data_IF_492328621398
#
_entry.id   IF_492328621398
#
_cell.length_a   1.000
_cell.length_b   1.000
_cell.length_c   1.000
_cell.angle_alpha   90.00
_cell.angle_beta   90.00
_cell.angle_gamma   90.00
#
_symmetry.space_group_name_H-M   'P 1'
#
loop_
_entity.id
_entity.type
_entity.pdbx_description
1 polymer ?
#
# COMPACT_ATOMS: atom_id res chain seq x y z
N UNK A 1 16.36 43.63 -57.98
CA UNK A 1 14.88 42.63 -57.35
C UNK A 1 16.00 41.76 -56.88
N UNK A 2 16.83 41.09 -57.65
CA UNK A 2 17.40 40.00 -56.86
C UNK A 2 18.95 39.46 -55.59
N UNK A 3 19.18 40.47 -55.42
CA UNK A 3 20.02 41.16 -53.96
C UNK A 3 18.65 41.16 -53.29
N UNK A 4 18.22 42.13 -53.16
CA UNK A 4 17.26 42.20 -52.18
C UNK A 4 16.62 40.92 -52.00
N UNK A 5 16.21 40.16 -52.61
CA UNK A 5 15.93 38.77 -52.25
C UNK A 5 16.62 37.92 -51.40
N UNK A 6 17.88 37.92 -51.78
CA UNK A 6 19.03 37.14 -51.25
C UNK A 6 19.21 37.87 -49.62
N UNK A 7 19.26 38.70 -49.44
CA UNK A 7 19.09 39.61 -48.40
C UNK A 7 17.75 39.71 -47.38
N UNK A 8 16.90 39.91 -47.84
CA UNK A 8 15.78 39.16 -46.93
C UNK A 8 15.50 37.41 -46.68
N UNK A 9 16.39 36.73 -47.09
CA UNK A 9 16.06 35.37 -47.14
C UNK A 9 17.55 34.75 -46.27
N UNK A 10 18.37 35.44 -45.70
CA UNK A 10 19.67 35.52 -45.05
C UNK A 10 19.21 36.30 -43.56
N UNK A 11 18.72 37.36 -43.75
CA UNK A 11 17.66 37.82 -42.02
C UNK A 11 16.78 37.03 -41.82
N UNK A 12 15.78 36.32 -42.63
CA UNK A 12 15.16 35.00 -42.08
C UNK A 12 15.54 33.93 -41.48
N UNK A 13 16.78 33.69 -42.30
CA UNK A 13 17.60 32.20 -42.07
C UNK A 13 18.18 32.68 -40.54
N UNK A 14 18.92 33.54 -40.74
CA UNK A 14 19.08 34.59 -38.84
C UNK A 14 18.56 34.77 -37.85
N UNK A 15 17.03 34.89 -38.44
CA UNK A 15 16.29 35.34 -37.47
C UNK A 15 15.73 33.45 -36.89
N UNK A 16 15.38 32.36 -37.29
CA UNK A 16 15.53 31.15 -37.58
C UNK A 16 16.58 30.59 -36.24
N UNK A 17 17.72 30.90 -36.62
CA UNK A 17 18.74 30.40 -35.98
C UNK A 17 19.12 30.99 -34.44
N UNK A 18 18.95 32.46 -34.32
CA UNK A 18 18.49 33.21 -33.25
C UNK A 18 17.20 32.78 -32.05
N UNK A 19 16.14 32.31 -32.83
CA UNK A 19 15.46 31.16 -32.22
C UNK A 19 15.27 30.04 -31.65
N UNK A 20 16.44 29.60 -32.48
CA UNK A 20 16.57 27.95 -32.47
C UNK A 20 17.62 27.89 -30.95
N UNK A 21 18.36 29.46 -30.23
CA UNK A 21 18.78 29.05 -29.25
C UNK A 21 18.42 29.89 -28.05
N UNK A 22 17.29 30.12 -27.93
CA UNK A 22 16.47 30.38 -26.80
C UNK A 22 15.69 29.47 -26.09
N UNK A 23 15.70 28.49 -26.41
CA UNK A 23 15.01 27.38 -25.73
C UNK A 23 15.85 26.53 -24.92
N UNK A 24 16.95 26.70 -24.49
CA UNK A 24 17.64 26.13 -23.56
C UNK A 24 17.00 26.62 -22.42
N UNK A 25 15.40 26.10 -22.07
CA UNK A 25 14.73 25.87 -21.10
C UNK A 25 15.72 25.28 -20.13
N UNK A 26 16.45 26.48 -19.23
CA UNK A 26 16.56 25.72 -17.58
C UNK A 26 16.23 24.49 -17.39
N UNK A 27 16.02 23.04 -17.62
CA UNK A 27 16.31 22.22 -16.72
C UNK A 27 17.59 22.41 -15.61
N UNK A 28 16.83 23.15 -14.47
CA UNK A 28 17.63 22.95 -13.51
C UNK A 28 18.12 22.14 -13.58
N UNK A 29 19.02 21.10 -13.50
CA UNK A 29 19.04 20.58 -12.53
C UNK A 29 19.21 20.80 -11.07
N UNK A 30 18.19 20.47 -10.51
CA UNK A 30 17.73 20.12 -9.14
C UNK A 30 18.20 19.16 -8.56
N UNK A 31 19.47 18.34 -9.11
CA UNK A 31 19.99 17.32 -8.03
C UNK A 31 21.08 18.46 -6.99
N UNK A 32 20.41 19.38 -6.35
CA UNK A 32 20.70 19.71 -5.22
C UNK A 32 20.62 18.28 -4.25
N UNK A 33 21.83 18.28 -3.84
CA UNK A 33 21.75 16.57 -2.94
C UNK A 33 21.09 17.07 -1.57
N UNK A 34 19.50 17.13 -1.00
CA UNK A 34 18.93 17.56 0.05
C UNK A 34 19.65 16.98 0.84
N UNK A 35 20.36 17.56 1.48
CA UNK A 35 21.55 16.87 3.21
C UNK A 35 20.43 16.89 4.28
N UNK A 36 19.59 16.69 3.98
CA UNK A 36 18.52 16.37 5.29
C UNK A 36 18.29 14.94 5.25
N UNK A 37 18.44 14.25 6.15
CA UNK A 37 18.15 12.72 6.91
C UNK A 37 17.39 12.74 8.08
N UNK A 38 16.32 12.65 7.70
CA UNK A 38 15.32 11.83 9.29
C UNK A 38 16.10 10.97 10.05
N UNK A 39 17.04 10.38 10.16
CA UNK A 39 17.24 9.17 10.94
C UNK A 39 18.30 9.85 11.37
N UNK A 40 19.05 10.90 11.15
CA UNK A 40 20.33 11.57 11.45
C UNK A 40 19.92 12.57 12.14
N UNK A 41 19.03 13.69 11.53
CA UNK A 41 18.83 14.98 11.78
C UNK A 41 17.64 14.85 12.96
N UNK A 42 17.52 16.51 13.31
CA UNK A 42 16.44 16.58 14.51
C UNK A 42 15.46 16.72 13.62
N UNK A 43 14.04 15.82 14.05
CA UNK A 43 12.55 15.58 13.65
C UNK A 43 12.09 16.31 15.45
N UNK A 44 11.78 17.37 15.30
CA UNK A 44 10.66 18.56 16.33
C UNK A 44 9.84 17.34 16.95
N UNK A 45 9.11 16.86 16.10
CA UNK A 45 7.57 16.67 16.50
C UNK A 45 7.87 15.08 17.30
N UNK A 46 6.62 15.12 18.24
CA UNK A 46 6.81 13.87 19.00
C UNK A 46 6.61 12.79 18.43
N UNK A 47 5.29 12.40 17.86
CA UNK A 47 5.16 11.23 16.89
C UNK A 47 5.16 11.95 15.56
N UNK A 48 5.32 11.24 14.26
CA UNK A 48 5.20 11.14 12.88
C UNK A 48 4.86 10.13 12.40
N UNK A 49 4.25 9.93 10.78
CA UNK A 49 3.67 8.91 10.39
C UNK A 49 3.45 9.84 9.10
N UNK A 50 4.57 8.81 8.17
CA UNK A 50 5.08 9.58 6.84
C UNK A 50 4.53 8.08 5.90
N UNK A 51 3.32 8.20 4.97
CA UNK A 51 3.20 7.03 4.27
C UNK A 51 3.22 7.79 2.48
N UNK A 52 3.50 7.00 1.60
CA UNK A 52 3.26 6.93 0.37
C UNK A 52 2.16 6.66 -0.03
N UNK A 53 0.73 6.94 -0.43
CA UNK A 53 -0.38 6.64 -0.68
C UNK A 53 -0.97 5.83 -2.21
N UNK A 54 0.33 5.73 -3.15
CA UNK A 54 0.31 5.60 -3.94
C UNK A 54 0.24 3.88 -3.71
N UNK A 55 1.43 3.34 -2.80
CA UNK A 55 1.83 2.20 -3.16
C UNK A 55 1.23 1.76 -1.25
N UNK A 56 0.81 2.19 -0.57
CA UNK A 56 0.62 1.62 0.82
C UNK A 56 1.89 1.65 1.73
N UNK A 57 3.56 2.41 1.04
CA UNK A 57 4.65 1.81 1.98
C UNK A 57 4.74 2.84 2.79
N UNK A 58 5.48 2.35 4.14
CA UNK A 58 5.90 3.54 5.02
C UNK A 58 6.80 4.11 4.79
N UNK A 59 7.11 5.54 4.93
CA UNK A 59 8.31 5.88 3.93
C UNK A 59 9.07 6.57 5.03
N UNK A 60 8.29 7.04 6.59
CA UNK A 60 9.12 7.02 7.91
C UNK A 60 7.78 7.21 8.74
N UNK A 61 8.60 6.80 9.87
CA UNK A 61 7.35 7.08 11.18
C UNK A 61 8.39 6.77 12.57
N UNK A 62 8.05 7.63 13.44
CA UNK A 62 8.02 7.95 14.85
C UNK A 62 7.36 7.64 15.93
N UNK A 63 7.45 6.80 16.66
CA UNK A 63 6.32 6.83 17.59
C UNK A 63 4.86 6.94 17.12
N UNK A 64 4.81 6.54 16.11
CA UNK A 64 3.51 6.11 15.04
C UNK A 64 2.22 6.11 15.93
N UNK A 65 2.00 5.40 16.71
CA UNK A 65 1.09 4.22 17.94
C UNK A 65 1.03 4.47 19.30
N UNK A 66 1.83 5.87 19.33
CA UNK A 66 2.01 6.40 20.76
C UNK A 66 0.77 7.25 20.45
N UNK A 67 -0.12 7.10 21.97
CA UNK A 67 -1.17 8.12 22.41
C UNK A 67 -1.00 9.67 22.78
N UNK A 68 -1.60 10.46 22.00
CA UNK A 68 -0.96 12.08 21.61
C UNK A 68 -2.64 13.13 21.48
N UNK A 69 -2.19 13.95 22.09
CA UNK A 69 -3.74 14.41 22.08
C UNK A 69 -3.80 14.90 20.38
N UNK A 70 -5.03 15.36 19.99
CA UNK A 70 -5.39 15.86 18.75
C UNK A 70 -5.21 17.23 18.49
N UNK A 71 -5.59 17.59 19.49
CA UNK A 71 -6.00 19.27 19.22
C UNK A 71 -7.27 19.09 18.07
N UNK A 72 -7.05 20.26 16.87
CA UNK A 72 -8.23 20.37 15.71
C UNK A 72 -7.83 19.54 14.89
N UNK A 73 -6.81 18.33 14.75
CA UNK A 73 -6.81 17.89 14.49
C UNK A 73 -7.84 16.98 14.15
N UNK A 74 -8.66 16.57 15.24
CA UNK A 74 -10.11 15.92 15.49
C UNK A 74 -11.10 16.08 14.66
N UNK A 75 -10.78 17.28 14.22
CA UNK A 75 -11.77 18.11 12.78
C UNK A 75 -12.10 17.13 11.66
N UNK A 76 -10.88 16.76 11.63
CA UNK A 76 -10.79 15.63 10.45
C UNK A 76 -11.82 14.49 10.12
N UNK A 77 -12.10 13.97 11.79
CA UNK A 77 -13.33 12.53 11.74
C UNK A 77 -14.54 13.91 11.79
N UNK A 78 -15.03 14.99 12.55
CA UNK A 78 -16.05 16.19 12.21
C UNK A 78 -16.21 15.79 10.74
N UNK A 79 -15.49 16.31 9.74
CA UNK A 79 -15.53 16.21 8.73
C UNK A 79 -16.38 14.85 8.19
N UNK A 80 -15.24 14.08 8.33
CA UNK A 80 -15.46 12.55 7.57
C UNK A 80 -17.34 12.24 8.34
N UNK A 81 -17.15 11.92 9.28
CA UNK A 81 -18.60 12.00 9.57
C UNK A 81 -19.74 12.97 8.38
N UNK A 82 -19.46 14.39 8.80
CA UNK A 82 -20.13 14.81 7.96
C UNK A 82 -20.72 14.68 6.70
N UNK A 83 -19.63 14.12 5.50
CA UNK A 83 -19.57 14.03 4.59
C UNK A 83 -20.70 12.78 4.30
N UNK A 84 -20.10 12.12 5.47
CA UNK A 84 -21.02 10.50 4.94
C UNK A 84 -22.40 11.08 5.43
N UNK A 85 -22.61 11.92 5.44
CA UNK A 85 -24.30 12.03 6.22
C UNK A 85 -24.51 13.00 5.13
N UNK A 86 -24.14 13.85 4.33
CA UNK A 86 -24.44 14.97 3.61
C UNK A 86 -24.54 14.58 2.16
N UNK A 87 -25.58 14.50 1.69
CA UNK A 87 -25.64 14.42 0.15
C UNK A 87 -25.02 15.58 -0.48
N UNK A 88 -24.79 15.91 -2.08
CA UNK A 88 -24.30 16.86 -2.59
C UNK A 88 -25.62 17.83 -2.76
N UNK A 89 -27.00 17.20 -2.89
CA UNK A 89 -27.31 18.48 -2.35
C UNK A 89 -28.16 19.10 -1.25
N UNK A 90 -27.83 18.29 -0.27
CA UNK A 90 -27.59 18.12 1.20
C UNK A 90 -26.81 19.84 1.53
N UNK A 91 -25.85 20.07 0.79
CA UNK A 91 -24.89 21.08 0.97
C UNK A 91 -25.60 22.31 1.10
N UNK A 92 -26.14 22.53 0.27
CA UNK A 92 -26.67 24.19 0.31
C UNK A 92 -27.61 24.28 1.15
N UNK A 93 -28.29 23.21 1.83
CA UNK A 93 -29.27 23.69 2.72
C UNK A 93 -28.47 24.70 3.75
N UNK A 94 -29.32 25.28 4.19
CA UNK A 94 -29.32 25.59 5.40
C UNK A 94 -29.25 24.93 7.02
N UNK A 95 -28.28 25.09 8.40
CA UNK A 95 -27.84 24.53 9.25
C UNK A 95 -28.65 25.33 10.58
N UNK A 96 -28.97 24.72 11.30
CA UNK A 96 -29.67 25.23 12.38
C UNK A 96 -28.14 25.43 13.74
N UNK A 97 -28.46 26.99 14.03
CA UNK A 97 -27.16 27.76 14.91
C UNK A 97 -27.70 27.85 16.11
N UNK A 98 -28.15 26.82 16.96
CA UNK A 98 -28.45 27.41 18.22
C UNK A 98 -27.34 27.72 19.15
N UNK A 99 -28.13 28.47 20.54
CA UNK A 99 -26.74 29.04 21.32
C UNK A 99 -26.46 27.46 22.39
N UNK A 100 -26.67 26.36 21.47
CA UNK A 100 -25.95 24.85 22.39
C UNK A 100 -24.67 24.88 21.90
N UNK A 101 -24.63 24.86 20.65
CA UNK A 101 -23.36 24.91 20.15
C UNK A 101 -22.35 25.56 20.45
N UNK A 102 -22.42 26.98 21.45
CA UNK A 102 -21.44 27.59 21.62
C UNK A 102 -20.83 27.50 23.20
N UNK A 103 -21.68 26.60 24.15
CA UNK A 103 -21.61 26.49 25.78
C UNK A 103 -20.25 26.34 25.80
N UNK A 104 -19.99 25.05 25.44
CA UNK A 104 -18.45 24.63 25.49
C UNK A 104 -17.43 25.76 25.56
N UNK A 105 -17.67 26.98 24.81
CA UNK A 105 -16.79 28.07 24.67
C UNK A 105 -16.71 29.09 25.44
N UNK A 106 -18.41 29.38 26.15
CA UNK A 106 -18.32 30.67 27.51
C UNK A 106 -18.37 30.29 28.44
N UNK A 107 -18.33 28.71 29.17
CA UNK A 107 -18.76 27.69 30.11
C UNK A 107 -17.65 27.59 30.54
N UNK A 108 -15.82 27.27 30.47
CA UNK A 108 -15.00 26.62 30.33
C UNK A 108 -13.88 27.88 30.45
N UNK A 109 -13.35 28.97 31.54
CA UNK A 109 -12.09 29.67 31.41
C UNK A 109 -10.88 29.56 30.52
N UNK A 110 -10.44 27.85 30.51
CA UNK A 110 -9.85 27.30 29.97
C UNK A 110 -9.30 27.90 28.47
N UNK A 111 -11.10 27.84 27.78
CA UNK A 111 -11.51 27.92 26.76
C UNK A 111 -11.51 29.47 26.00
N UNK A 112 -10.41 30.72 26.78
CA UNK A 112 -10.23 32.19 26.69
C UNK A 112 -10.73 32.52 25.09
N UNK A 113 -10.18 31.33 24.11
CA UNK A 113 -9.82 32.12 22.51
C UNK A 113 -10.07 31.00 21.81
N UNK A 114 -11.15 29.78 21.66
CA UNK A 114 -11.43 29.10 20.66
C UNK A 114 -10.76 29.61 19.23
N UNK A 115 -10.40 29.16 18.29
CA UNK A 115 -10.16 28.91 16.62
C UNK A 115 -11.50 28.99 16.73
N UNK A 116 -12.32 29.98 15.85
CA UNK A 116 -13.65 30.62 15.19
C UNK A 116 -13.40 30.98 13.68
N UNK A 117 -14.68 30.85 13.21
CA UNK A 117 -15.09 31.60 12.16
C UNK A 117 -15.85 32.72 12.01
N UNK A 118 -16.14 33.55 13.25
CA UNK A 118 -16.94 34.82 13.41
C UNK A 118 -18.52 34.33 13.23
N UNK A 119 -18.71 33.07 13.65
CA UNK A 119 -20.30 32.44 13.36
C UNK A 119 -21.29 33.15 14.57
N UNK A 120 -22.41 33.48 13.96
CA UNK A 120 -22.64 34.08 15.59
C UNK A 120 -24.24 33.18 15.94
N UNK A 121 -24.87 32.95 16.80
CA UNK A 121 -25.82 32.22 17.34
C UNK A 121 -26.99 32.76 16.43
N UNK A 122 -27.93 31.78 16.24
CA UNK A 122 -28.78 32.23 15.44
C UNK A 122 -29.13 32.52 13.94
N UNK A 123 -27.64 32.89 13.32
CA UNK A 123 -27.33 32.97 11.98
C UNK A 123 -28.23 32.22 11.01
N UNK A 124 -29.45 32.57 10.05
CA UNK A 124 -30.12 32.00 9.79
C UNK A 124 -29.94 31.88 8.09
N UNK A 125 -28.63 31.80 8.14
CA UNK A 125 -28.17 32.11 6.27
C UNK A 125 -26.90 30.86 5.98
N UNK A 126 -26.46 30.60 7.07
CA UNK A 126 -25.36 29.68 7.32
C UNK A 126 -25.94 28.08 6.35
N UNK A 127 -25.11 27.61 5.60
CA UNK A 127 -25.11 26.10 4.92
C UNK A 127 -24.01 25.84 5.62
N UNK A 128 -24.68 23.49 5.33
CA UNK A 128 -23.71 22.77 5.50
C UNK A 128 -22.09 23.11 4.88
N UNK A 129 -22.19 23.33 3.66
CA UNK A 129 -20.89 23.70 2.91
C UNK A 129 -20.14 24.85 3.82
N UNK A 130 -20.83 26.02 3.99
CA UNK A 130 -20.00 27.06 4.51
C UNK A 130 -19.35 26.26 5.90
N UNK A 131 -20.15 25.76 6.59
CA UNK A 131 -19.80 25.25 7.95
C UNK A 131 -18.76 24.25 7.63
N UNK A 132 -18.30 23.58 6.46
CA UNK A 132 -17.32 22.53 6.10
C UNK A 132 -16.20 23.24 5.90
N UNK A 133 -16.06 24.20 5.23
CA UNK A 133 -15.18 25.16 5.19
C UNK A 133 -14.56 25.83 6.52
N UNK A 134 -15.16 26.12 7.38
CA UNK A 134 -14.94 27.25 8.31
C UNK A 134 -14.56 25.86 9.34
N UNK A 135 -15.09 24.51 9.57
CA UNK A 135 -14.35 23.73 10.20
C UNK A 135 -12.98 23.29 9.65
N UNK A 136 -12.84 23.63 8.23
CA UNK A 136 -11.59 23.11 7.80
C UNK A 136 -10.34 23.79 8.04
N UNK A 137 -10.30 25.40 6.98
CA UNK A 137 -9.86 26.14 7.13
C UNK A 137 -9.05 27.36 8.36
N UNK A 138 -10.10 28.11 8.70
CA UNK A 138 -9.77 28.41 10.02
C UNK A 138 -9.90 27.78 11.24
N UNK A 139 -9.95 26.06 11.23
CA UNK A 139 -10.26 25.49 12.59
C UNK A 139 -11.58 25.54 13.16
N UNK A 140 -12.67 26.15 13.00
CA UNK A 140 -13.97 26.67 13.78
C UNK A 140 -13.93 25.62 14.59
N UNK A 141 -13.94 26.15 15.75
CA UNK A 141 -14.56 25.05 16.89
C UNK A 141 -16.23 25.20 16.99
N UNK A 142 -16.85 26.48 16.82
CA UNK A 142 -18.58 26.46 16.59
C UNK A 142 -19.35 25.91 15.50
N UNK A 143 -18.04 25.56 14.24
CA UNK A 143 -18.26 24.83 12.99
C UNK A 143 -18.71 23.41 13.24
N UNK A 144 -17.43 22.90 14.15
CA UNK A 144 -17.36 21.88 14.64
C UNK A 144 -18.91 21.33 15.54
N UNK A 145 -19.23 22.05 16.74
CA UNK A 145 -20.70 21.98 17.48
C UNK A 145 -21.59 21.73 16.23
N UNK A 146 -21.50 23.36 15.66
CA UNK A 146 -22.91 23.17 14.29
C UNK A 146 -22.98 21.75 13.77
N UNK A 147 -22.34 21.80 12.80
CA UNK A 147 -22.24 20.07 11.93
C UNK A 147 -22.54 19.11 12.74
N UNK A 148 -22.30 18.91 13.93
CA UNK A 148 -22.16 17.88 15.28
C UNK A 148 -24.22 17.71 15.17
N UNK A 149 -24.47 18.91 15.95
CA UNK A 149 -25.95 19.13 16.30
C UNK A 149 -26.74 18.54 15.02
N UNK A 150 -26.58 19.39 13.85
CA UNK A 150 -27.07 19.22 12.77
C UNK A 150 -27.37 17.74 12.70
N UNK A 151 -26.12 17.03 12.00
CA UNK A 151 -26.35 15.96 11.67
C UNK A 151 -26.38 14.76 13.17
N UNK A 152 -26.17 15.27 14.10
CA UNK A 152 -26.75 14.38 15.89
C UNK A 152 -28.37 14.38 15.83
N UNK A 153 -29.13 15.64 15.03
CA UNK A 153 -30.22 15.37 15.20
C UNK A 153 -30.63 15.79 16.50
N UNK A 154 -29.58 17.05 16.73
CA UNK A 154 -30.27 18.16 17.97
C UNK A 154 -29.44 17.77 19.34
N UNK A 155 -28.26 16.84 18.92
CA UNK A 155 -27.60 15.76 19.97
C UNK A 155 -25.60 15.77 19.47
N UNK A 156 -24.89 17.03 20.14
CA UNK A 156 -23.24 16.94 19.46
C UNK A 156 -23.30 15.65 20.49
N UNK A 157 -23.30 14.79 21.47
CA UNK A 157 -23.24 13.58 22.21
C UNK A 157 -23.63 12.22 21.61
N UNK A 158 -24.62 12.46 20.71
CA UNK A 158 -24.98 11.99 19.57
C UNK A 158 -23.80 11.22 18.60
N UNK A 159 -23.25 12.52 18.13
CA UNK A 159 -22.60 12.88 17.10
C UNK A 159 -20.98 12.16 17.59
N UNK A 160 -20.42 12.33 18.52
CA UNK A 160 -19.36 12.13 18.83
C UNK A 160 -19.50 10.49 19.28
N UNK A 161 -20.49 10.20 19.53
CA UNK A 161 -20.87 8.68 19.28
C UNK A 161 -20.48 8.05 18.23
N UNK A 162 -20.88 8.62 16.91
CA UNK A 162 -20.70 8.20 15.54
C UNK A 162 -19.45 8.59 14.92
N UNK A 163 -18.74 9.36 15.80
CA UNK A 163 -17.39 9.65 15.40
C UNK A 163 -16.27 8.90 16.01
N UNK A 164 -16.97 8.11 16.96
CA UNK A 164 -16.38 6.62 17.65
C UNK A 164 -16.09 5.50 17.30
N UNK A 165 -17.23 5.40 16.71
CA UNK A 165 -17.90 4.31 15.96
C UNK A 165 -16.85 4.11 14.63
N UNK A 166 -17.03 5.24 13.62
CA UNK A 166 -16.34 5.19 12.35
C UNK A 166 -14.90 5.31 12.99
N UNK A 167 -13.84 5.96 14.07
CA UNK A 167 -13.11 5.18 14.25
C UNK A 167 -12.33 3.64 15.04
N UNK A 168 -13.46 2.99 15.13
CA UNK A 168 -13.44 1.75 15.18
C UNK A 168 -13.84 0.69 13.28
N UNK A 169 -14.38 1.49 12.89
CA UNK A 169 -14.49 0.91 11.60
C UNK A 169 -13.54 0.77 11.59
N UNK A 170 -12.39 2.34 11.33
CA UNK A 170 -11.21 2.42 10.42
C UNK A 170 -9.81 1.69 11.08
N UNK A 171 -10.24 0.93 12.12
CA UNK A 171 -9.15 0.03 12.64
C UNK A 171 -8.46 1.25 13.17
N UNK A 172 -9.06 2.42 14.03
CA UNK A 172 -8.58 3.42 14.73
C UNK A 172 -8.46 3.43 16.40
N UNK A 173 -7.50 2.01 16.85
CA UNK A 173 -7.92 1.41 18.07
C UNK A 173 -6.94 2.22 19.11
N UNK A 174 -5.92 2.98 18.68
CA UNK A 174 -5.32 4.01 19.51
C UNK A 174 -6.22 5.70 19.54
N UNK A 175 -7.64 6.00 19.38
CA UNK A 175 -8.20 7.07 19.13
C UNK A 175 -9.54 6.82 19.97
N UNK A 176 -9.66 8.36 21.06
CA UNK A 176 -11.55 8.64 21.30
C UNK A 176 -11.51 9.86 21.36
N UNK A 177 -12.90 10.47 20.80
CA UNK A 177 -13.58 10.96 20.88
C UNK A 177 -14.18 11.57 22.08
N UNK A 178 -14.12 12.82 22.63
CA UNK A 178 -14.93 13.53 23.73
C UNK A 178 -15.89 14.88 23.25
N UNK A 179 -15.07 15.18 22.15
CA UNK A 179 -15.71 16.71 21.74
C UNK A 179 -15.60 16.48 19.97
N UNK A 180 -16.72 17.20 19.33
CA UNK A 180 -16.03 17.42 17.65
C UNK A 180 -15.23 18.45 17.22
N UNK A 181 -14.45 19.01 18.29
CA UNK A 181 -13.38 19.96 17.75
C UNK A 181 -12.12 20.31 18.23
N UNK A 182 -11.69 19.18 19.34
CA UNK A 182 -10.53 18.71 19.38
C UNK A 182 -9.97 19.68 20.57
N UNK A 183 -10.75 20.89 21.20
CA UNK A 183 -10.19 21.30 22.50
C UNK A 183 -9.72 20.34 23.67
N UNK A 184 -8.87 21.11 24.56
CA UNK A 184 -8.32 19.64 25.23
C UNK A 184 -9.03 19.19 26.60
N UNK A 185 -8.67 17.69 26.32
CA UNK A 185 -9.57 16.85 27.13
C UNK A 185 -8.46 15.77 27.63
N UNK A 186 -8.36 15.08 28.32
CA UNK A 186 -7.30 14.17 28.69
C UNK A 186 -7.98 12.99 28.15
N UNK A 187 -9.06 12.64 27.76
CA UNK A 187 -10.17 11.85 27.20
C UNK A 187 -9.82 12.08 25.37
N UNK A 188 -9.74 12.99 25.28
CA UNK A 188 -9.28 13.14 23.70
C UNK A 188 -7.84 12.79 22.94
N UNK A 189 -7.84 11.58 22.68
CA UNK A 189 -6.36 11.23 22.05
C UNK A 189 -6.85 10.62 20.85
N UNK A 190 -5.83 10.58 20.38
CA UNK A 190 -5.36 9.92 18.83
C UNK A 190 -4.03 9.23 18.80
N UNK A 191 -3.54 8.68 17.36
CA UNK A 191 -1.99 8.31 17.13
C UNK A 191 -1.97 9.16 16.03
N UNK A 192 -0.48 9.19 15.59
CA UNK A 192 -0.31 9.43 14.15
C UNK A 192 -0.76 8.33 13.21
N UNK A 193 -1.02 7.20 13.31
CA UNK A 193 -1.15 6.02 12.59
C UNK A 193 -2.78 6.07 11.98
N UNK A 194 -3.60 6.26 13.66
CA UNK A 194 -4.67 6.61 13.41
C UNK A 194 -5.29 7.56 12.45
N UNK A 195 -4.44 9.10 12.92
CA UNK A 195 -5.13 10.26 11.57
C UNK A 195 -4.72 9.83 10.40
N UNK A 196 -3.65 9.26 10.23
CA UNK A 196 -3.27 8.67 8.72
C UNK A 196 -4.09 7.73 8.48
N UNK A 197 -4.80 6.88 8.80
CA UNK A 197 -6.06 5.49 8.33
C UNK A 197 -6.92 6.79 7.99
N UNK A 198 -7.56 7.68 9.16
CA UNK A 198 -8.78 8.57 8.72
C UNK A 198 -8.64 9.17 7.83
N UNK A 199 -7.40 10.31 7.34
CA UNK A 199 -7.26 11.18 6.18
C UNK A 199 -7.10 10.80 5.26
N UNK A 200 -6.46 9.19 4.88
CA UNK A 200 -6.38 8.42 3.72
C UNK A 200 -8.09 8.04 3.69
N UNK A 201 -8.81 7.51 3.88
CA UNK A 201 -10.06 7.02 3.88
C UNK A 201 -10.54 8.40 3.71
N UNK A 202 -10.40 9.74 3.96
CA UNK A 202 -11.43 10.56 3.32
C UNK A 202 -10.99 11.49 2.26
N UNK A 203 -9.48 10.58 2.08
CA UNK A 203 -9.59 11.50 0.45
C UNK A 203 -9.60 10.17 -0.60
N UNK A 204 -9.55 9.42 -0.60
CA UNK A 204 -10.27 7.60 -0.66
C UNK A 204 -12.17 8.23 -1.37
N UNK A 205 -12.72 8.54 -0.34
CA UNK A 205 -14.03 8.45 -0.41
C UNK A 205 -14.54 9.65 -1.22
N UNK A 206 -14.09 11.03 -0.41
CA UNK A 206 -14.75 12.14 -0.52
C UNK A 206 -13.61 13.05 -1.36
N UNK A 207 -14.02 13.35 -3.56
CA UNK A 207 -13.75 14.51 -3.51
C UNK A 207 -13.37 15.56 -3.02
N UNK A 208 -15.18 15.95 -2.06
CA UNK A 208 -15.11 17.32 -1.92
C UNK A 208 -14.16 17.67 -0.76
N UNK A 209 -13.44 16.16 0.21
CA UNK A 209 -12.78 16.91 1.09
C UNK A 209 -11.47 17.12 0.98
N UNK A 210 -11.17 16.85 -0.15
CA UNK A 210 -9.47 17.26 -0.86
C UNK A 210 -9.84 18.72 -1.17
N UNK A 211 -10.61 19.58 -2.18
CA UNK A 211 -11.56 20.80 -2.76
C UNK A 211 -11.17 21.50 -1.14
N UNK A 212 -12.10 21.36 0.21
CA UNK A 212 -11.84 21.98 0.82
C UNK A 212 -10.41 21.94 1.56
N UNK A 213 -10.01 20.65 2.14
CA UNK A 213 -8.38 20.74 2.56
C UNK A 213 -7.34 21.54 1.59
N UNK A 214 -7.76 21.27 0.33
CA UNK A 214 -6.64 22.42 -0.87
C UNK A 214 -7.00 23.63 -0.82
N UNK A 215 -8.25 24.50 -0.33
CA UNK A 215 -8.64 25.30 -0.40
C UNK A 215 -7.92 26.16 0.37
N UNK A 216 -7.27 27.24 0.02
CA UNK A 216 -6.48 28.28 0.66
C UNK A 216 -7.46 29.88 1.66
N UNK A 217 -8.55 30.28 0.79
CA UNK A 217 -9.55 31.05 1.13
C UNK A 217 -11.00 30.97 0.29
N UNK A 218 -12.13 30.81 1.45
CA UNK A 218 -13.27 31.08 1.03
C UNK A 218 -13.90 31.89 1.31
N UNK A 219 -15.08 32.95 0.81
CA UNK A 219 -16.11 33.64 1.14
C UNK A 219 -17.01 33.12 2.19
N UNK A 220 -17.17 33.47 3.42
CA UNK A 220 -18.21 33.21 4.33
C UNK A 220 -19.58 34.41 3.81
N UNK A 221 -21.10 33.61 4.15
CA UNK A 221 -21.78 34.74 4.19
C UNK A 221 -21.72 35.77 4.89
N UNK A 222 -22.96 36.50 4.66
CA UNK A 222 -23.29 37.63 5.52
C UNK A 222 -23.83 37.69 7.04
N UNK A 223 -22.75 38.59 7.86
CA UNK A 223 -23.79 38.27 9.65
C UNK A 223 -24.00 39.68 9.93
N UNK A 224 -23.91 40.31 11.36
CA UNK A 224 -24.68 41.06 11.84
C UNK A 224 -23.08 41.52 12.23
N UNK A 225 -21.88 40.92 12.41
CA UNK A 225 -21.06 41.35 12.32
C UNK A 225 -20.21 41.87 11.74
N UNK A 226 -20.21 41.21 9.92
CA UNK A 226 -19.70 41.32 9.15
C UNK A 226 -21.05 41.73 7.99
N UNK A 227 -22.01 42.82 7.62
CA UNK A 227 -22.47 43.01 7.41
C UNK A 227 -22.31 43.08 5.46
N UNK A 228 -20.54 43.05 4.75
CA UNK A 228 -20.34 42.91 3.58
C UNK A 228 -20.33 41.58 3.16
N UNK A 229 -19.76 40.45 4.04
CA UNK A 229 -19.51 38.83 4.01
C UNK A 229 -17.85 39.43 4.48
N UNK A 230 -17.41 38.67 4.56
CA UNK A 230 -15.80 38.03 4.99
C UNK A 230 -15.05 36.86 4.38
N UNK A 231 -13.82 36.70 3.92
CA UNK A 231 -13.05 35.73 3.31
C UNK A 231 -12.51 34.73 5.14
N UNK A 232 -12.38 33.33 5.01
CA UNK A 232 -11.45 32.74 5.71
C UNK A 232 -10.59 31.93 5.42
N UNK A 233 -9.46 31.99 6.29
CA UNK A 233 -8.26 31.46 5.52
C UNK A 233 -7.69 29.95 6.20
N UNK A 234 -7.12 29.36 5.14
CA UNK A 234 -6.17 28.42 5.61
C UNK A 234 -5.46 28.46 6.88
N UNK A 235 -5.43 27.65 7.29
CA UNK A 235 -4.11 27.30 9.34
C UNK A 235 -2.86 27.04 8.77
N UNK A 236 -2.86 26.24 7.05
CA UNK A 236 -1.99 25.37 7.11
C UNK A 236 -1.09 26.22 6.42
N UNK A 237 -0.01 27.25 7.28
CA UNK A 237 1.53 27.59 6.10
C UNK A 237 1.73 27.19 5.39
N UNK A 238 1.68 25.36 5.05
CA UNK A 238 2.73 25.24 3.48
C UNK A 238 1.68 25.69 2.55
N UNK A 239 0.21 25.88 2.18
CA UNK A 239 -0.57 26.28 1.32
C UNK A 239 -0.72 27.92 1.87
N UNK A 240 -0.69 28.78 2.39
CA UNK A 240 -0.25 30.09 2.28
C UNK A 240 1.00 30.89 0.97
N UNK A 241 0.39 31.36 0.33
CA UNK A 241 1.43 32.27 -1.01
C UNK A 241 2.15 33.48 -0.09
N UNK A 242 3.24 33.34 0.13
CA UNK A 242 4.35 34.02 -0.12
C UNK A 242 5.00 33.58 1.62
N UNK A 243 4.20 32.30 2.70
CA UNK A 243 4.91 32.04 3.40
C UNK A 243 6.31 31.55 3.73
N UNK A 244 7.23 31.60 4.58
CA UNK A 244 8.63 30.63 4.64
C UNK A 244 8.31 28.99 4.30
N UNK A 245 7.03 28.71 4.99
CA UNK A 245 6.74 27.50 4.39
C UNK A 245 6.05 26.62 2.84
N UNK A 246 5.41 28.10 2.55
CA UNK A 246 4.84 27.71 1.19
C UNK A 246 5.78 26.21 0.64
N UNK A 247 5.01 25.56 0.02
CA UNK A 247 4.98 24.50 -0.42
C UNK A 247 4.16 23.63 -1.62
N UNK A 248 5.15 24.09 -3.19
CA UNK A 248 3.91 24.32 -4.08
C UNK A 248 3.08 22.72 -4.44
N UNK A 249 3.79 21.42 -4.15
CA UNK A 249 3.47 20.36 -3.92
C UNK A 249 1.98 19.55 -3.00
N UNK A 250 2.45 20.95 -1.92
CA UNK A 250 1.04 20.30 -0.97
C UNK A 250 -0.65 20.66 -1.10
N UNK A 251 -1.34 20.05 -0.27
CA UNK A 251 -2.92 20.15 -0.72
C UNK A 251 -3.59 19.78 0.39
N UNK A 252 -3.30 20.16 1.66
CA UNK A 252 -3.93 20.33 2.85
C UNK A 252 -2.98 19.48 3.98
N UNK A 253 -3.87 19.14 5.33
CA UNK A 253 -5.21 18.64 5.41
C UNK A 253 -5.62 19.97 6.41
N UNK A 254 -4.88 19.50 8.06
CA UNK A 254 -5.50 20.21 8.92
C UNK A 254 -4.45 20.20 9.59
N UNK A 255 -3.86 21.80 10.57
CA UNK A 255 -3.15 21.78 11.66
C UNK A 255 -4.18 21.71 12.87
N UNK A 256 -3.44 21.41 14.37
CA UNK A 256 -4.35 21.38 15.59
C UNK A 256 -2.85 22.15 16.16
N UNK A 257 -3.51 22.73 17.50
CA UNK A 257 -2.55 23.47 18.64
C UNK A 257 -3.43 23.62 19.79
N UNK A 258 -2.88 23.38 20.71
CA UNK A 258 -3.39 23.60 22.66
C UNK A 258 -1.77 23.53 22.94
N UNK A 259 -1.93 23.67 24.59
CA UNK A 259 -0.48 24.25 24.95
C UNK A 259 -0.12 22.02 25.59
N UNK A 260 -0.88 21.45 25.63
CA UNK A 260 -0.53 20.39 25.50
C UNK A 260 -0.25 19.36 24.50
N UNK A 261 -1.06 19.70 23.90
CA UNK A 261 -1.30 18.94 22.26
C UNK A 261 0.48 19.23 21.47
N UNK A 262 0.45 20.41 21.81
CA UNK A 262 2.25 21.06 21.19
C UNK A 262 1.50 21.35 19.87
N UNK A 263 2.21 21.47 18.76
CA UNK A 263 1.34 21.59 17.28
C UNK A 263 1.63 20.31 16.63
N UNK A 264 0.58 20.20 15.97
CA UNK A 264 -0.22 19.04 15.22
C UNK A 264 -0.06 19.28 14.09
N UNK A 265 0.08 18.55 12.95
CA UNK A 265 -0.38 18.83 11.24
C UNK A 265 -0.75 17.85 10.86
N UNK A 266 -1.79 17.44 10.31
CA UNK A 266 -1.63 16.68 9.31
C UNK A 266 -1.67 17.02 7.72
N UNK A 267 -1.04 16.65 6.61
CA UNK A 267 -0.67 17.40 5.58
C UNK A 267 -0.28 16.12 4.71
N UNK A 268 -0.58 16.64 3.22
CA UNK A 268 -0.66 15.65 2.16
C UNK A 268 0.43 16.95 1.09
N UNK A 269 0.88 15.67 0.04
CA UNK A 269 1.56 16.36 -0.93
C UNK A 269 1.48 15.79 -2.22
N UNK A 270 2.13 16.46 -3.20
CA UNK A 270 1.71 15.17 -4.79
C UNK A 270 2.75 16.22 -5.59
N UNK A 271 3.76 15.60 -5.85
CA UNK A 271 4.49 15.74 -6.90
C UNK A 271 4.65 14.50 -7.70
N UNK A 272 5.66 13.99 -7.97
CA UNK A 272 5.73 12.50 -8.85
C UNK A 272 5.03 11.42 -7.44
N UNK A 273 4.88 11.52 -7.10
CA UNK A 273 3.69 10.63 -6.05
C UNK A 273 3.17 11.20 -5.02
N UNK A 274 1.92 10.77 -4.34
CA UNK A 274 1.02 11.07 -3.32
C UNK A 274 2.04 10.87 -1.97
N UNK A 275 2.05 11.56 -1.03
CA UNK A 275 2.25 11.57 0.27
C UNK A 275 1.24 11.75 1.19
N UNK A 276 0.58 11.35 2.06
CA UNK A 276 -0.34 11.65 3.62
C UNK A 276 0.99 11.29 4.30
N UNK A 277 1.49 12.50 5.33
CA UNK A 277 1.98 12.78 6.67
C UNK A 277 1.31 13.50 7.61
N UNK A 278 1.16 12.87 8.75
CA UNK A 278 1.15 13.41 10.05
C UNK A 278 1.86 13.67 11.15
N UNK A 279 2.47 14.74 11.81
CA UNK A 279 3.25 15.42 12.51
C UNK A 279 2.39 15.81 14.17
N UNK A 280 2.78 15.02 15.27
CA UNK A 280 2.21 15.58 16.29
C UNK A 280 3.39 15.73 17.46
N UNK A 281 2.74 16.37 18.42
CA UNK A 281 3.04 17.18 19.50
C UNK A 281 4.18 17.92 19.49
N UNK A 282 4.96 18.71 18.00
CA UNK A 282 5.45 19.69 18.22
C UNK A 282 5.41 20.33 18.82
N UNK A 283 6.79 21.27 19.13
CA UNK A 283 6.68 22.13 20.90
C UNK A 283 6.18 23.52 20.09
N UNK A 284 5.69 23.77 21.09
CA UNK A 284 5.32 25.59 21.15
C UNK A 284 5.84 26.19 21.91
N UNK A 285 6.52 25.79 22.80
CA UNK A 285 6.85 26.80 23.92
C UNK A 285 8.55 26.04 24.59
N UNK A 286 9.33 27.09 23.99
CA UNK A 286 10.87 26.86 24.80
C UNK A 286 10.73 26.32 26.26
N UNK A 287 11.68 26.06 27.09
CA UNK A 287 12.22 25.69 28.40
C UNK A 287 11.85 26.86 29.51
N UNK A 288 11.74 27.98 29.14
CA UNK A 288 10.97 29.08 30.05
C UNK A 288 9.44 29.13 29.74
N UNK A 289 8.70 29.01 28.62
CA UNK A 289 7.27 28.87 28.28
C UNK A 289 7.19 29.99 27.80
N UNK A 290 8.32 30.65 26.86
CA UNK A 290 7.89 31.58 25.30
C UNK A 290 7.94 30.57 24.41
N UNK A 291 6.67 31.27 23.70
CA UNK A 291 6.57 30.49 22.47
C UNK A 291 7.46 30.92 21.17
N UNK A 292 7.80 29.94 20.12
CA UNK A 292 8.42 30.13 19.34
C UNK A 292 8.12 30.58 18.49
N UNK A 293 8.58 31.11 17.79
CA UNK A 293 7.95 31.73 16.11
C UNK A 293 7.92 31.15 15.35
N UNK A 294 9.14 30.02 15.51
CA UNK A 294 9.13 28.57 14.68
C UNK A 294 8.21 27.81 14.29
N UNK A 295 7.38 27.14 13.45
CA UNK A 295 6.46 26.23 13.43
C UNK A 295 6.76 24.97 13.06
N UNK A 296 7.39 24.31 13.98
CA UNK A 296 8.07 23.14 13.97
C UNK A 296 7.70 22.37 13.24
N UNK A 297 6.35 22.19 13.21
CA UNK A 297 5.40 20.93 12.78
C UNK A 297 5.52 21.01 11.54
N UNK A 298 5.45 22.67 10.52
CA UNK A 298 5.58 22.74 8.92
C UNK A 298 6.88 22.64 8.65
N UNK A 299 8.40 23.07 9.85
CA UNK A 299 9.74 22.61 8.91
C UNK A 299 9.57 21.06 8.84
N UNK A 300 9.25 20.19 9.90
CA UNK A 300 9.36 18.99 9.47
C UNK A 300 8.63 18.56 8.61
N UNK A 301 7.49 18.73 8.62
CA UNK A 301 6.94 18.19 6.73
C UNK A 301 7.48 19.12 5.88
N UNK A 302 8.00 20.14 5.60
CA UNK A 302 9.18 20.71 4.68
C UNK A 302 10.14 19.44 4.11
N UNK A 303 10.64 19.20 5.75
CA UNK A 303 12.22 18.38 5.19
C UNK A 303 11.89 16.96 4.92
N UNK A 304 10.57 16.58 5.50
CA UNK A 304 10.20 15.20 5.46
C UNK A 304 9.88 15.25 3.83
N UNK A 305 8.92 16.04 3.40
CA UNK A 305 8.50 16.43 2.03
C UNK A 305 9.66 16.40 0.68
N UNK A 306 10.72 17.30 1.21
CA UNK A 306 11.69 17.34 0.59
C UNK A 306 12.94 16.25 0.02
N UNK A 307 12.95 15.70 1.61
CA UNK A 307 13.91 14.06 1.60
C UNK A 307 12.79 13.05 0.70
N UNK A 308 11.71 12.58 1.01
CA UNK A 308 10.76 11.60 0.53
C UNK A 308 10.78 11.86 -1.15
N UNK A 309 10.57 12.81 -1.69
CA UNK A 309 10.83 13.26 -3.18
C UNK A 309 12.20 13.20 -3.96
N UNK A 310 12.88 13.72 -2.95
CA UNK A 310 14.68 13.56 -3.57
C UNK A 310 15.02 12.16 -3.83
N UNK A 311 14.34 11.33 -2.59
CA UNK A 311 15.65 10.24 -2.05
C UNK A 311 14.76 9.14 -2.70
N UNK A 312 13.40 8.86 -3.14
CA UNK A 312 12.75 7.66 -3.29
C UNK A 312 12.15 7.74 -4.87
N UNK A 313 12.22 6.35 -5.28
CA UNK A 313 11.42 6.13 -6.76
C UNK A 313 11.23 5.21 -6.78
N UNK A 314 10.62 4.55 -7.56
CA UNK A 314 9.61 3.62 -7.93
C UNK A 314 10.43 2.48 -8.69
N UNK A 315 11.26 1.39 -8.44
CA UNK A 315 12.00 0.52 -8.89
C UNK A 315 10.86 -0.87 -9.18
N UNK A 316 11.24 -1.30 -10.27
CA UNK A 316 11.00 -2.73 -10.79
C UNK A 316 12.23 -3.99 -9.84
N UNK A 317 11.47 -4.16 -8.75
CA UNK A 317 12.10 -4.96 -7.93
C UNK A 317 12.38 -6.43 -8.16
N UNK A 318 11.20 -7.01 -9.10
CA UNK A 318 11.43 -8.16 -9.34
C UNK A 318 10.92 -8.04 -10.80
N UNK A 319 11.51 -8.88 -11.83
CA UNK A 319 11.16 -9.10 -13.40
C UNK A 319 10.36 -10.26 -13.29
N UNK A 320 9.12 -10.64 -13.93
CA UNK A 320 8.76 -11.65 -14.48
C UNK A 320 9.84 -12.81 -15.42
N UNK A 321 10.26 -12.13 -15.78
CA UNK A 321 11.37 -12.63 -16.64
C UNK A 321 12.79 -13.40 -16.20
N UNK A 322 12.80 -13.10 -15.17
CA UNK A 322 14.42 -13.34 -14.16
C UNK A 322 14.19 -14.54 -13.75
N UNK A 323 15.21 -15.40 -14.22
CA UNK A 323 15.43 -17.05 -13.85
C UNK A 323 15.46 -16.91 -12.09
N UNK A 324 14.87 -17.40 -11.49
CA UNK A 324 15.08 -17.55 -10.24
C UNK A 324 15.80 -18.90 -9.64
N UNK A 325 14.94 -20.29 -9.82
CA UNK A 325 15.94 -21.64 -9.62
C UNK A 325 15.02 -22.28 -10.77
N UNK A 326 15.63 -23.53 -10.95
CA UNK A 326 14.96 -24.98 -11.75
C UNK A 326 14.01 -26.16 -10.38
N UNK A 327 13.40 -26.81 -10.73
CA UNK A 327 12.91 -27.48 -10.96
C UNK A 327 12.58 -29.03 -11.48
N UNK A 328 12.95 -30.21 -10.80
CA UNK A 328 13.34 -31.38 -11.53
C UNK A 328 12.13 -31.80 -12.04
N UNK A 329 12.03 -32.23 -13.15
CA UNK A 329 10.94 -33.32 -14.47
C UNK A 329 10.97 -34.35 -14.40
N UNK A 330 10.13 -35.39 -13.29
CA UNK A 330 10.19 -36.65 -13.72
C UNK A 330 9.35 -36.95 -14.62
N UNK A 331 9.74 -38.49 -15.78
CA UNK A 331 9.06 -38.69 -16.86
C UNK A 331 8.64 -37.63 -17.85
N UNK A 332 10.37 -36.46 -18.08
CA UNK A 332 10.02 -35.38 -19.38
C UNK A 332 10.75 -36.02 -20.24
N UNK A 333 9.54 -35.47 -21.90
CA UNK A 333 10.11 -36.63 -22.87
C UNK A 333 11.52 -35.31 -23.35
N UNK A 334 11.23 -34.20 -23.45
CA UNK A 334 12.45 -33.51 -23.95
C UNK A 334 13.33 -32.73 -23.03
N UNK A 335 12.94 -32.43 -21.57
CA UNK A 335 13.57 -31.88 -20.59
C UNK A 335 13.68 -32.80 -19.08
N UNK A 336 14.21 -33.00 -18.48
CA UNK A 336 14.54 -33.09 -17.11
C UNK A 336 14.29 -31.99 -15.95
N UNK A 337 14.35 -30.64 -16.40
CA UNK A 337 13.95 -29.35 -15.31
C UNK A 337 13.31 -28.67 -16.36
N UNK A 338 12.42 -27.56 -15.62
CA UNK A 338 11.84 -26.44 -15.89
C UNK A 338 12.45 -25.35 -14.88
N UNK A 339 12.29 -23.71 -15.53
CA UNK A 339 12.94 -22.97 -15.12
C UNK A 339 11.39 -22.69 -14.55
N UNK A 340 11.77 -22.03 -13.25
CA UNK A 340 10.99 -21.50 -12.59
C UNK A 340 11.26 -19.37 -12.38
N UNK A 341 10.49 -18.81 -13.00
CA UNK A 341 10.25 -17.77 -12.93
C UNK A 341 9.43 -16.27 -12.14
N UNK A 342 8.93 -15.57 -11.88
CA UNK A 342 7.89 -14.91 -10.65
C UNK A 342 6.99 -15.00 -12.10
N UNK A 343 5.77 -14.72 -11.11
CA UNK A 343 4.53 -14.76 -12.05
C UNK A 343 4.22 -13.43 -12.82
N UNK A 344 4.37 -12.05 -11.79
CA UNK A 344 4.37 -10.65 -12.55
C UNK A 344 6.04 -10.22 -11.94
N UNK A 345 5.67 -8.82 -13.17
CA UNK A 345 6.49 -7.71 -12.50
C UNK A 345 5.97 -7.43 -11.43
N UNK A 346 6.73 -7.08 -9.89
CA UNK A 346 6.55 -6.25 -8.98
C UNK A 346 7.61 -5.12 -8.66
N UNK A 347 6.91 -3.99 -8.45
CA UNK A 347 7.51 -2.76 -8.56
C UNK A 347 7.21 -2.39 -7.19
N UNK A 348 8.55 -1.67 -6.67
CA UNK A 348 8.10 -0.95 -5.54
C UNK A 348 8.60 0.16 -4.83
N UNK A 349 8.27 1.39 -4.22
CA UNK A 349 8.81 2.63 -3.97
C UNK A 349 10.23 2.11 -2.83
N UNK A 350 11.50 2.53 -3.52
CA UNK A 350 12.82 2.00 -3.20
C UNK A 350 13.32 3.48 -2.87
N UNK A 351 14.38 3.06 -2.04
CA UNK A 351 15.22 4.59 -1.96
C UNK A 351 16.41 4.37 -2.75
N UNK A 352 16.33 5.67 -4.03
CA UNK A 352 17.09 5.85 -4.86
C UNK A 352 18.84 5.01 -4.64
N UNK A 353 19.45 5.14 -3.04
CA UNK A 353 20.53 4.68 -2.63
C UNK A 353 20.90 3.32 -2.33
N UNK A 354 19.57 2.63 -2.76
CA UNK A 354 19.54 1.14 -2.85
C UNK A 354 19.76 0.42 -4.04
N UNK A 355 21.11 -0.31 -4.17
CA UNK A 355 21.41 -1.04 -5.49
C UNK A 355 20.47 -2.57 -5.26
N UNK A 356 19.89 -3.12 -6.38
CA UNK A 356 19.50 -4.19 -6.68
C UNK A 356 20.05 -5.01 -5.89
N UNK A 357 21.10 -5.28 -5.40
CA UNK A 357 21.78 -6.09 -3.93
C UNK A 357 20.89 -6.26 -2.58
N UNK A 358 20.44 -4.78 -2.30
CA UNK A 358 19.77 -4.29 -0.88
C UNK A 358 18.50 -5.30 -0.85
N UNK A 359 17.77 -6.23 -1.98
CA UNK A 359 16.40 -6.87 -2.05
C UNK A 359 16.98 -8.20 -2.07
N UNK A 360 16.61 -9.12 -0.99
CA UNK A 360 16.60 -10.34 -0.73
C UNK A 360 15.73 -10.99 -1.70
N UNK A 361 15.29 -12.25 -2.45
CA UNK A 361 15.14 -13.31 -2.75
C UNK A 361 14.78 -14.45 -2.28
N UNK A 362 14.21 -14.51 -1.46
CA UNK A 362 13.99 -16.02 -0.59
C UNK A 362 12.81 -16.69 -1.19
N UNK A 363 13.42 -17.81 -1.41
CA UNK A 363 12.32 -19.11 -2.41
C UNK A 363 12.35 -20.54 -1.83
N UNK A 364 10.75 -20.95 -2.28
CA UNK A 364 10.60 -22.06 -1.59
C UNK A 364 9.97 -23.10 -2.96
N UNK A 365 10.51 -23.77 -3.75
CA UNK A 365 10.37 -24.37 -4.98
C UNK A 365 10.22 -26.46 -4.09
N UNK A 366 9.06 -26.96 -4.87
CA UNK A 366 9.07 -28.57 -5.36
C UNK A 366 10.57 -28.73 -5.68
N UNK A 367 10.82 -29.68 -5.06
CA UNK A 367 12.28 -30.86 -5.08
C UNK A 367 12.16 -31.27 -6.56
N UNK A 368 10.55 -32.10 -6.77
CA UNK A 368 10.45 -32.65 -8.06
C UNK A 368 9.22 -32.36 -8.46
N UNK A 369 8.85 -32.14 -9.51
CA UNK A 369 7.10 -32.66 -9.93
C UNK A 369 7.63 -34.04 -11.56
N UNK A 370 6.08 -34.40 -11.41
CA UNK A 370 5.97 -34.99 -12.91
C UNK A 370 5.05 -34.74 -14.00
N UNK A 371 6.34 -35.07 -14.96
CA UNK A 371 5.11 -34.32 -16.30
C UNK A 371 4.21 -34.96 -16.69
N UNK A 372 3.12 -34.16 -17.67
CA UNK A 372 3.63 -33.44 -17.88
C UNK A 372 3.38 -31.67 -17.03
N UNK A 373 4.32 -30.60 -17.04
CA UNK A 373 4.18 -29.37 -16.75
C UNK A 373 3.89 -28.53 -18.12
N UNK A 374 3.31 -27.60 -17.48
CA UNK A 374 2.73 -26.35 -18.42
C UNK A 374 2.95 -25.53 -18.12
N UNK A 375 3.48 -24.24 -19.13
CA UNK A 375 3.67 -23.43 -18.74
C UNK A 375 3.02 -22.26 -17.60
N UNK A 376 3.62 -21.85 -16.92
CA UNK A 376 1.88 -20.98 -15.98
C UNK A 376 1.72 -21.84 -14.95
N UNK A 377 1.99 -23.30 -14.49
CA UNK A 377 1.75 -24.14 -13.19
C UNK A 377 2.94 -23.54 -12.23
N UNK A 378 2.09 -23.38 -11.19
CA UNK A 378 2.71 -22.97 -10.04
C UNK A 378 3.26 -23.92 -9.39
N UNK A 379 4.90 -23.67 -9.37
CA UNK A 379 5.75 -24.84 -9.04
C UNK A 379 6.57 -24.22 -7.58
N UNK A 380 6.16 -23.14 -7.05
CA UNK A 380 6.82 -22.44 -5.69
C UNK A 380 6.34 -21.11 -5.52
N UNK A 381 7.17 -20.48 -4.23
CA UNK A 381 7.01 -19.06 -3.98
C UNK A 381 8.41 -18.46 -3.58
N UNK A 382 8.11 -17.12 -3.85
CA UNK A 382 9.29 -16.48 -3.28
C UNK A 382 8.63 -15.58 -2.71
N UNK A 383 9.27 -15.10 -1.27
CA UNK A 383 9.41 -13.87 -0.40
C UNK A 383 10.74 -13.11 -0.82
N UNK A 384 10.00 -11.49 -1.59
CA UNK A 384 10.88 -10.48 -1.38
C UNK A 384 11.20 -10.11 -0.18
N UNK A 385 12.32 -9.53 -0.03
CA UNK A 385 12.58 -8.94 1.40
C UNK A 385 13.29 -7.74 1.22
N UNK A 386 13.09 -6.66 1.99
CA UNK A 386 13.81 -5.53 2.08
C UNK A 386 13.95 -4.85 3.42
N UNK A 387 15.37 -4.56 3.41
CA UNK A 387 16.12 -4.68 5.04
C UNK A 387 15.42 -5.56 6.21
N UNK A 388 15.55 -6.79 5.59
CA UNK A 388 14.96 -8.04 6.22
C UNK A 388 13.26 -8.46 6.80
N UNK A 389 12.77 -7.26 6.15
CA UNK A 389 11.29 -7.40 6.23
C UNK A 389 10.65 -8.04 4.87
N UNK A 390 10.12 -8.42 4.72
CA UNK A 390 8.91 -9.51 3.50
C UNK A 390 8.36 -8.14 3.18
N UNK A 391 8.37 -7.51 1.88
CA UNK A 391 7.56 -6.78 1.22
C UNK A 391 6.60 -7.49 0.30
N UNK A 392 6.84 -8.22 -0.23
CA UNK A 392 5.88 -8.91 -0.92
C UNK A 392 6.07 -10.45 -1.21
N UNK A 393 4.94 -11.43 -1.11
CA UNK A 393 5.18 -12.98 -1.80
C UNK A 393 4.58 -12.91 -3.09
N UNK A 394 4.79 -13.87 -3.41
CA UNK A 394 4.80 -13.97 -5.06
C UNK A 394 4.76 -15.35 -5.58
N UNK A 395 4.29 -15.93 -6.38
CA UNK A 395 4.46 -17.77 -7.46
C UNK A 395 5.69 -17.23 -8.34
N UNK A 396 5.61 -18.70 -7.81
CA UNK A 396 6.64 -18.56 -9.12
C UNK A 396 6.34 -19.63 -9.90
N UNK A 397 6.49 -19.78 -11.32
CA UNK A 397 5.54 -20.30 -12.46
C UNK A 397 6.56 -20.94 -13.28
N UNK A 398 6.71 -22.30 -13.87
CA UNK A 398 7.42 -22.78 -15.30
C UNK A 398 6.72 -21.77 -16.23
N UNK A 399 8.35 -21.55 -16.84
CA UNK A 399 8.36 -20.68 -17.96
C UNK A 399 8.27 -21.47 -18.96
N UNK A 400 8.12 -22.64 -19.39
CA UNK A 400 8.09 -23.75 -20.38
C UNK A 400 6.88 -24.65 -20.54
N UNK A 401 6.44 -25.28 -21.29
CA UNK A 401 5.88 -26.74 -21.17
C UNK A 401 7.11 -27.94 -21.15
N UNK A 402 6.77 -28.75 -20.02
CA UNK A 402 7.31 -30.08 -20.35
C UNK A 402 6.65 -31.32 -20.84
N UNK A 403 6.61 -31.89 -21.96
CA UNK A 403 5.94 -32.45 -22.38
C UNK A 403 6.32 -34.19 -21.52
N UNK A 404 5.05 -35.33 -21.32
CA UNK A 404 5.37 -36.27 -20.74
C UNK A 404 5.73 -37.42 -21.70
N UNK A 405 6.77 -38.07 -21.18
CA UNK A 405 7.92 -39.64 -21.83
C UNK A 405 6.73 -40.04 -21.59
N UNK A 406 5.83 -40.66 -22.94
CA UNK A 406 5.09 -41.83 -22.69
C UNK A 406 6.35 -43.50 -22.40
N UNK A 407 7.20 -43.27 -23.05
CA UNK A 407 8.14 -44.12 -22.84
C UNK A 407 8.34 -44.62 -21.67
N UNK A 408 9.05 -43.33 -20.69
CA UNK A 408 9.06 -43.64 -19.76
C UNK A 408 8.47 -44.11 -18.26
N UNK A 409 6.96 -43.11 -18.49
CA UNK A 409 5.78 -43.39 -17.89
C UNK A 409 5.23 -44.72 -18.34
N UNK A 410 5.06 -45.74 -19.11
CA UNK A 410 4.93 -47.22 -19.22
C UNK A 410 6.49 -47.93 -18.47
N UNK A 411 7.24 -48.13 -18.53
CA UNK A 411 8.60 -47.87 -17.42
C UNK A 411 7.94 -48.37 -16.13
N UNK A 412 7.90 -47.01 -16.04
CA UNK A 412 7.81 -46.58 -14.38
C UNK A 412 6.18 -46.92 -13.86
N UNK A 413 5.51 -47.25 -14.42
CA UNK A 413 4.53 -48.02 -14.11
C UNK A 413 4.37 -49.62 -14.22
N UNK A 414 4.98 -50.04 -15.37
CA UNK A 414 5.40 -51.27 -15.43
C UNK A 414 6.07 -51.91 -14.10
N UNK A 415 7.16 -50.85 -13.13
CA UNK A 415 7.80 -51.31 -12.38
C UNK A 415 7.24 -51.17 -11.15
N UNK A 416 6.22 -50.64 -11.11
CA UNK A 416 5.21 -50.46 -10.26
C UNK A 416 4.54 -51.46 -9.96
N UNK A 417 3.65 -52.37 -11.45
CA UNK A 417 3.07 -52.87 -10.91
C UNK A 417 4.20 -54.86 -10.94
N UNK A 418 5.34 -54.60 -11.39
CA UNK A 418 5.94 -55.38 -10.98
C UNK A 418 7.01 -55.69 -9.21
N UNK A 419 6.37 -54.87 -8.63
CA UNK A 419 6.72 -54.50 -7.63
C UNK A 419 5.62 -54.83 -6.47
N UNK A 420 4.67 -55.33 -7.26
CA UNK A 420 3.36 -55.24 -6.57
C UNK A 420 3.20 -57.12 -5.88
N UNK A 421 3.26 -57.28 -4.45
CA UNK A 421 3.06 -58.49 -3.78
C UNK A 421 2.18 -59.48 -4.97
N UNK A 422 1.04 -59.30 -5.56
CA UNK A 422 0.47 -60.50 -5.91
C UNK A 422 1.15 -60.68 -7.84
N UNK A 423 2.43 -60.17 -7.87
CA UNK A 423 2.87 -60.08 -9.16
C UNK A 423 4.21 -61.19 -8.82
N UNK A 424 4.84 -61.05 -7.67
CA UNK A 424 5.47 -61.60 -7.12
C UNK A 424 5.37 -62.74 -7.02
N UNK A 425 4.09 -62.95 -6.30
CA UNK A 425 3.48 -64.51 -6.24
C UNK A 425 3.03 -65.57 -7.83
N UNK A 426 2.39 -64.46 -8.14
CA UNK A 426 2.22 -65.23 -9.44
C UNK A 426 3.88 -65.39 -10.61
N UNK A 427 4.34 -64.78 -10.38
CA UNK A 427 5.86 -64.86 -11.13
C UNK A 427 6.55 -66.29 -10.37
N UNK A 428 6.62 -66.37 -9.31
CA UNK A 428 7.27 -67.53 -8.28
C UNK A 428 5.66 -69.02 -9.20
N UNK A 429 4.40 -68.43 -9.00
CA UNK A 429 3.62 -69.87 -9.03
C UNK A 429 3.93 -70.33 -10.56
N UNK A 430 4.10 -69.01 -11.65
CA UNK A 430 4.46 -69.87 -13.10
C UNK A 430 5.48 -70.37 -13.34
N UNK A 431 6.97 -69.78 -12.22
CA UNK A 431 7.91 -70.81 -12.43
C UNK A 431 7.96 -72.05 -11.80
N UNK A 432 7.38 -72.41 -10.77
CA UNK A 432 7.13 -73.69 -9.91
C UNK A 432 6.08 -74.23 -11.45
N UNK A 433 5.01 -74.28 -11.79
CA UNK A 433 4.75 -74.97 -13.04
C UNK A 433 5.65 -75.32 -14.00
N UNK A 434 6.34 -74.39 -14.41
CA UNK A 434 7.13 -74.28 -15.48
C UNK A 434 8.58 -75.58 -15.17
N UNK A 435 8.66 -75.42 -13.79
CA UNK A 435 9.69 -76.65 -13.09
C UNK A 435 8.86 -77.91 -13.04
N UNK A 436 7.29 -77.67 -12.67
CA UNK A 436 6.38 -79.53 -12.74
C UNK A 436 6.67 -79.90 -13.74
N UNK A 437 6.02 -79.07 -14.89
CA UNK A 437 6.08 -79.27 -16.30
C UNK A 437 7.18 -79.67 -17.03
N UNK A 438 8.77 -79.18 -16.72
CA UNK A 438 9.75 -80.35 -16.91
C UNK A 438 9.85 -81.18 -16.48
N UNK A 439 9.74 -81.26 -15.22
CA UNK A 439 9.91 -82.88 -14.49
C UNK A 439 9.02 -83.43 -14.90
N UNK A 440 8.18 -83.04 -15.11
CA UNK A 440 6.88 -84.33 -15.77
C UNK A 440 6.97 -85.03 -17.22
N UNK A 441 7.73 -84.03 -17.92
CA UNK A 441 8.31 -84.44 -19.26
C UNK A 441 9.09 -85.21 -19.22
N UNK A 442 10.44 -84.70 -18.23
CA UNK A 442 11.68 -85.37 -18.31
C UNK A 442 11.17 -87.38 -17.51
N UNK A 443 10.47 -87.62 -16.69
CA UNK A 443 9.82 -88.74 -16.22
C UNK A 443 9.21 -89.17 -17.59
N UNK A 444 7.90 -88.01 -18.25
CA UNK A 444 7.57 -89.58 -19.39
C UNK A 444 8.54 -89.75 -20.78
N UNK A 445 9.44 -89.13 -20.80
CA UNK A 445 11.04 -89.26 -21.49
C UNK A 445 11.50 -90.25 -21.10
N UNK A 446 11.66 -90.58 -19.71
CA UNK A 446 12.58 -91.52 -18.95
C UNK A 446 11.98 -92.83 -19.26
N UNK A 447 10.35 -92.96 -18.94
CA UNK A 447 9.98 -93.95 -19.20
C UNK A 447 9.48 -94.27 -20.47
N UNK A 448 9.51 -93.28 -21.71
CA UNK A 448 9.40 -93.78 -22.81
C UNK A 448 10.69 -94.23 -23.31
N UNK A 449 11.73 -94.37 -23.14
CA UNK A 449 13.04 -94.74 -23.25
C UNK A 449 13.15 -95.71 -22.44
N UNK A 450 12.55 -95.96 -21.72
CA UNK A 450 12.70 -97.57 -20.22
C UNK A 450 11.99 -98.25 -21.57
N UNK A 451 10.74 -98.07 -22.05
CA UNK A 451 10.34 -99.26 -22.88
C UNK A 451 10.67 -99.12 -24.13
N UNK A 452 11.06 -98.68 -24.63
CA UNK A 452 11.60 -98.64 -26.08
C UNK A 452 13.07 -99.35 -26.04
N UNK A 453 13.47 -99.57 -24.51
CA UNK A 453 14.86 -100.68 -24.06
C UNK A 453 14.60 -101.72 -23.82
N UNK A 454 13.35 -101.95 -23.33
CA UNK A 454 12.60 -103.29 -23.02
C UNK A 454 12.07 -103.73 -24.53
N UNK A 455 11.21 -102.93 -25.23
CA UNK A 455 10.99 -103.73 -26.18
C UNK A 455 12.23 -104.03 -27.13
N UNK A 456 13.12 -103.70 -27.12
CA UNK A 456 14.88 -103.74 -28.28
C UNK A 456 14.78 -104.39 -27.33
N UNK A 457 15.52 -104.79 -25.85
CA UNK A 457 15.54 -106.27 -25.62
C UNK A 457 14.93 -107.22 -25.80
N UNK A 458 13.81 -106.93 -26.30
CA UNK A 458 12.58 -108.39 -26.26
C UNK A 458 12.91 -109.07 -28.00
N UNK A 459 12.73 -107.66 -28.78
CA UNK A 459 13.30 -107.96 -30.35
C UNK A 459 14.80 -108.76 -30.31
N UNK A 460 16.03 -108.22 -29.71
CA UNK A 460 16.94 -109.08 -29.50
C UNK A 460 17.00 -110.77 -29.00
N UNK A 461 16.19 -110.19 -27.97
CA UNK A 461 16.10 -111.75 -27.20
C UNK A 461 14.83 -113.02 -28.53
N UNK A 462 14.25 -112.29 -28.95
CA UNK A 462 13.72 -112.82 -30.66
C UNK A 462 14.56 -112.89 -31.45
N UNK A 463 15.50 -112.78 -31.88
CA UNK A 463 16.42 -112.68 -32.88
C UNK A 463 18.00 -113.40 -32.52
N UNK A 464 17.73 -113.95 -31.34
CA UNK A 464 18.40 -115.26 -30.99
C UNK A 464 18.20 -116.52 -30.82
N UNK A 465 16.94 -116.69 -30.99
CA UNK A 465 16.01 -117.98 -30.58
C UNK A 465 15.56 -118.17 -32.30
N UNK A 466 16.18 -117.71 -33.49
CA UNK A 466 15.87 -118.60 -34.46
C UNK A 466 17.72 -118.60 -35.16
#
# INVERSE_FOLDING_TARGET
MKKILRFASALLCGAMLLCSLSVTAFAENDDEVYDFDPNTDKIYSEAVYMVNTDTGDVVYKKNESKKMYPASTTKIMTCIIALEHLSEGALSKKVEVPYDCFNDFYEDPNYSDPSNAAIEPLQDNLTYKDCLYALMLPSACEAANILAYNIGGGSITKFIGMMNEKAKELGCNGTNFVNAHGLHNDNNYTTAEDLYKMTKYAYDKFPLFKKITSTYEYEMPKNDANPSGYSIYSTISLLRPGSVYEYEYAYGTKTGTTDEAGRCLVSAAKNQYNYILVTLGAPVKDKNGEYYDDWYSMIDALNLYKWAFTNFEMATVVNKDEQITEVKVEMGESATHVILTPENDYTALMPKSVKESGVQKVFKAYESVQAPVKKGDILGVMDVKFKGETITTMNLVANNNVARSDVEYYIEKAKDEFDKPWFKVSAVGIVVLLICFIVTRTIENSKRRKLASKEKRRFESYAKRR
#
